data_IF_655978380122
#
_entry.id   IF_655978380122
#
_cell.length_a   1.000
_cell.length_b   1.000
_cell.length_c   1.000
_cell.angle_alpha   90.00
_cell.angle_beta   90.00
_cell.angle_gamma   90.00
#
_symmetry.space_group_name_H-M   'P 1'
#
loop_
_entity.id
_entity.type
_entity.pdbx_description
1 polymer ?
#
# COMPACT_ATOMS: atom_id res chain seq x y z
N UNK A 1 0.37 -16.99 -28.23
CA UNK A 1 -0.77 -17.30 -27.06
C UNK A 1 -0.31 -16.09 -25.92
N UNK A 2 -0.80 -15.36 -25.62
CA UNK A 2 0.35 -14.32 -24.22
C UNK A 2 -0.38 -15.01 -23.02
N UNK A 3 0.16 -15.63 -22.09
CA UNK A 3 0.44 -16.17 -20.60
C UNK A 3 -0.06 -15.17 -20.08
N UNK A 4 -1.26 -14.64 -19.92
CA UNK A 4 -1.71 -13.23 -19.03
C UNK A 4 -2.91 -14.06 -18.14
N UNK A 5 -2.93 -15.18 -17.74
CA UNK A 5 -3.39 -16.08 -17.11
C UNK A 5 -2.85 -16.37 -15.57
N UNK A 6 -1.48 -16.79 -15.46
CA UNK A 6 -0.54 -16.95 -14.89
C UNK A 6 0.10 -15.54 -13.75
N UNK A 7 -0.02 -14.63 -14.49
CA UNK A 7 0.14 -13.35 -13.85
C UNK A 7 -1.33 -12.89 -12.52
N UNK A 8 -2.46 -13.66 -12.60
CA UNK A 8 -3.88 -13.19 -12.47
C UNK A 8 -3.58 -13.49 -10.21
N UNK A 9 -2.56 -13.84 -9.98
CA UNK A 9 -2.54 -14.05 -8.52
C UNK A 9 -1.22 -13.48 -8.09
N UNK A 10 -2.21 -12.45 -7.19
CA UNK A 10 -1.31 -11.32 -6.40
C UNK A 10 -0.21 -11.96 -5.83
N UNK A 11 -0.12 -13.06 -5.29
CA UNK A 11 1.25 -13.43 -4.75
C UNK A 11 2.25 -13.69 -5.73
N UNK A 12 1.99 -14.43 -6.87
CA UNK A 12 2.79 -14.78 -7.92
C UNK A 12 3.47 -13.13 -8.37
N UNK A 13 2.40 -12.66 -8.67
CA UNK A 13 3.09 -11.11 -9.23
C UNK A 13 4.07 -10.34 -8.24
N UNK A 14 3.94 -10.52 -7.07
CA UNK A 14 4.70 -10.22 -6.16
C UNK A 14 6.28 -10.58 -5.83
N UNK A 15 5.94 -12.02 -5.73
CA UNK A 15 7.02 -13.17 -5.65
C UNK A 15 8.04 -12.64 -6.91
N UNK A 16 7.34 -12.36 -8.11
CA UNK A 16 7.97 -12.74 -9.42
C UNK A 16 8.87 -11.15 -9.78
N UNK A 17 8.11 -10.00 -8.98
CA UNK A 17 8.29 -8.49 -9.43
C UNK A 17 8.41 -7.95 -8.44
N UNK A 18 9.10 -8.11 -7.05
CA UNK A 18 9.00 -7.35 -5.64
C UNK A 18 10.00 -6.35 -5.93
N UNK A 19 10.69 -6.61 -6.80
CA UNK A 19 12.52 -5.78 -6.88
C UNK A 19 11.63 -4.08 -7.75
N UNK A 20 10.78 -4.29 -8.92
CA UNK A 20 10.60 -3.78 -9.67
C UNK A 20 8.98 -3.07 -9.14
N UNK A 21 8.48 -3.68 -8.59
CA UNK A 21 7.38 -2.97 -8.20
C UNK A 21 7.34 -2.21 -6.55
N UNK A 22 9.13 -2.33 -6.00
CA UNK A 22 9.63 -1.76 -4.92
C UNK A 22 10.69 -0.82 -5.37
N UNK A 23 11.02 -0.24 -6.69
CA UNK A 23 11.58 0.44 -7.25
C UNK A 23 11.84 1.91 -6.60
N UNK A 24 10.27 2.71 -6.72
CA UNK A 24 10.32 4.03 -5.97
C UNK A 24 10.23 3.72 -4.64
N UNK A 25 9.81 2.59 -3.82
CA UNK A 25 11.25 2.75 -2.49
C UNK A 25 12.14 3.02 -2.22
N UNK A 26 12.64 2.28 -3.51
CA UNK A 26 14.54 2.09 -3.31
C UNK A 26 14.84 3.28 -3.81
N UNK A 27 14.37 3.90 -4.59
CA UNK A 27 14.80 5.31 -5.23
C UNK A 27 14.10 6.39 -4.35
N UNK A 28 13.25 6.47 -3.86
CA UNK A 28 13.42 7.33 -2.36
C UNK A 28 14.60 6.69 -1.04
N UNK A 29 14.80 6.10 -1.19
CA UNK A 29 15.99 5.36 -0.20
C UNK A 29 17.01 5.91 -0.45
N UNK A 30 17.64 5.81 -2.13
CA UNK A 30 18.44 6.37 -2.27
C UNK A 30 18.75 7.84 -2.49
N UNK A 31 18.13 8.72 -2.20
CA UNK A 31 18.07 10.18 -2.40
C UNK A 31 19.28 9.88 -0.97
N UNK A 32 18.64 9.77 -0.06
CA UNK A 32 18.96 9.84 1.26
C UNK A 32 20.35 8.68 1.58
N UNK A 33 20.39 7.17 1.19
CA UNK A 33 21.50 6.67 1.31
C UNK A 33 21.89 6.34 -0.13
N UNK A 34 22.86 6.80 -0.79
CA UNK A 34 23.72 6.55 -2.39
C UNK A 34 24.01 5.02 -2.10
N UNK A 35 23.59 4.70 -2.94
CA UNK A 35 24.51 2.71 -3.00
C UNK A 35 23.62 1.80 -2.65
N UNK A 36 22.39 2.12 -1.64
CA UNK A 36 21.58 1.15 -0.66
C UNK A 36 21.22 0.30 -2.38
N UNK A 37 21.40 -0.76 -1.95
CA UNK A 37 20.70 -2.34 -2.76
C UNK A 37 19.41 -2.30 -2.08
N UNK A 38 18.64 -3.14 -3.46
CA UNK A 38 17.15 -4.12 -3.26
C UNK A 38 17.50 -4.88 -1.98
N UNK A 39 16.27 -5.16 -0.93
CA UNK A 39 16.76 -6.05 0.28
C UNK A 39 15.48 -6.15 1.15
N UNK A 40 15.37 -7.40 1.32
CA UNK A 40 14.24 -7.35 2.23
C UNK A 40 13.37 -7.06 2.94
N UNK A 41 13.97 -5.46 3.42
CA UNK A 41 13.25 -4.46 4.28
C UNK A 41 12.86 -3.87 3.14
N UNK A 42 13.13 -3.47 2.16
CA UNK A 42 12.75 -2.34 0.78
C UNK A 42 11.63 -3.56 0.46
N UNK A 43 11.55 -4.75 0.28
CA UNK A 43 10.39 -5.43 -0.05
C UNK A 43 9.20 -5.38 0.84
N UNK A 44 9.62 -5.25 2.23
CA UNK A 44 8.55 -5.31 3.17
C UNK A 44 7.96 -3.46 2.98
N UNK A 45 8.52 -2.61 2.96
CA UNK A 45 7.82 -1.36 3.27
C UNK A 45 7.08 -1.11 1.78
N UNK A 46 7.45 -1.67 0.56
CA UNK A 46 6.84 -1.73 -0.86
C UNK A 46 5.30 -2.35 -0.60
N UNK A 47 5.71 -3.14 0.09
CA UNK A 47 4.14 -4.03 0.84
C UNK A 47 3.41 -3.78 1.93
N UNK A 48 4.06 -2.85 2.73
CA UNK A 48 3.28 -2.03 3.82
C UNK A 48 2.21 -0.56 2.85
N UNK A 49 2.82 -0.11 1.83
CA UNK A 49 2.22 0.84 1.66
C UNK A 49 1.20 0.13 0.60
N UNK A 50 1.62 -0.92 -0.37
CA UNK A 50 0.56 -1.94 -0.87
C UNK A 50 -1.00 -2.29 0.12
N UNK A 51 -0.87 -2.90 1.44
CA UNK A 51 -1.27 -2.91 2.34
C UNK A 51 -2.34 -1.64 2.80
N UNK A 52 -1.60 -0.30 3.25
CA UNK A 52 -2.47 0.82 3.15
C UNK A 52 -3.12 1.19 1.74
N UNK A 53 -2.95 1.19 0.85
CA UNK A 53 -3.65 1.58 -0.67
C UNK A 53 -5.13 0.01 -0.61
N UNK A 54 -4.75 -1.17 -0.56
CA UNK A 54 -5.70 -1.77 -0.39
C UNK A 54 -6.87 -1.72 0.51
N UNK A 55 -6.37 -1.25 1.87
CA UNK A 55 -7.09 -0.67 2.92
C UNK A 55 -8.19 0.45 2.34
N UNK A 56 -7.45 1.23 1.84
CA UNK A 56 -8.39 2.64 1.72
C UNK A 56 -9.39 2.27 0.06
N UNK A 57 -8.61 1.79 -0.56
CA UNK A 57 -10.06 1.42 -1.54
C UNK A 57 -10.68 0.37 -1.69
N UNK A 58 -10.57 -0.94 -0.29
CA UNK A 58 -11.63 -1.87 -0.54
C UNK A 58 -11.99 -1.77 0.81
N UNK A 59 -11.13 -1.21 2.04
CA UNK A 59 -11.54 -1.46 3.67
C UNK A 59 -11.27 -3.02 4.20
N UNK A 60 -10.58 -3.55 2.93
CA UNK A 60 -9.73 -5.08 3.52
C UNK A 60 -8.40 -5.12 3.66
N UNK A 61 -8.00 -5.81 4.45
CA UNK A 61 -6.33 -6.48 4.58
C UNK A 61 -5.79 -7.18 2.90
N UNK A 62 -4.65 -6.99 3.09
CA UNK A 62 -4.28 -8.30 2.36
C UNK A 62 -4.10 -9.64 2.28
N UNK A 63 -4.97 -10.00 3.29
CA UNK A 63 -5.27 -11.48 3.72
C UNK A 63 -6.28 -11.84 3.03
N UNK A 64 -7.50 -11.23 2.41
CA UNK A 64 -8.31 -11.16 1.74
C UNK A 64 -7.82 -11.44 0.50
N UNK A 65 -7.34 -11.02 0.30
CA UNK A 65 -6.40 -10.89 -1.35
C UNK A 65 -5.31 -12.38 -1.53
N UNK A 66 -5.39 -13.36 -0.32
CA UNK A 66 -3.87 -14.45 -0.17
C UNK A 66 -2.34 -13.79 -0.65
N UNK A 67 -2.22 -12.40 0.25
CA UNK A 67 -1.32 -12.02 0.27
C UNK A 67 -0.57 -12.32 1.37
N UNK A 68 0.39 -12.09 1.68
CA UNK A 68 0.95 -12.43 3.33
C UNK A 68 0.76 -11.07 4.20
N UNK A 69 0.56 -10.93 5.10
CA UNK A 69 0.66 -9.65 5.91
C UNK A 69 2.08 -9.42 5.97
N UNK A 70 2.60 -7.76 5.62
CA UNK A 70 3.29 -7.11 5.95
C UNK A 70 4.13 -6.96 7.06
N UNK A 71 5.27 -7.73 7.56
CA UNK A 71 5.47 -7.49 8.72
C UNK A 71 6.23 -5.50 9.39
N UNK A 72 4.77 -5.48 9.76
CA UNK A 72 5.12 -4.05 10.27
C UNK A 72 5.87 -3.80 11.30
N UNK A 73 6.44 -3.08 11.65
CA UNK A 73 7.33 -2.63 12.56
C UNK A 73 6.75 -0.88 12.71
N UNK A 74 5.78 -0.88 13.47
CA UNK A 74 5.38 0.14 13.86
C UNK A 74 6.53 1.03 14.11
N UNK A 75 7.37 0.82 14.94
CA UNK A 75 8.62 1.75 15.34
C UNK A 75 9.16 2.67 14.36
N UNK A 76 8.62 3.01 13.31
CA UNK A 76 9.28 3.66 12.29
C UNK A 76 8.22 5.24 12.15
N UNK A 77 8.21 5.99 12.52
CA UNK A 77 7.64 7.03 12.83
C UNK A 77 7.34 7.86 11.51
N UNK A 78 7.63 7.42 10.20
CA UNK A 78 7.40 7.91 9.26
C UNK A 78 6.07 7.46 8.85
N UNK A 79 5.92 6.10 8.86
CA UNK A 79 4.46 5.28 8.47
C UNK A 79 3.36 5.93 9.22
N UNK A 80 3.15 6.39 10.52
CA UNK A 80 2.26 6.56 11.59
C UNK A 80 1.79 8.01 10.97
N UNK A 81 2.65 8.74 10.18
CA UNK A 81 2.09 10.21 9.78
C UNK A 81 1.24 10.09 8.66
N UNK A 82 1.27 9.27 7.41
CA UNK A 82 0.53 9.10 6.25
C UNK A 82 -0.53 8.00 6.67
N UNK A 83 -0.51 6.95 7.71
CA UNK A 83 -2.16 6.44 7.71
C UNK A 83 -2.79 7.28 8.60
N UNK A 84 -2.15 8.06 9.66
CA UNK A 84 -3.82 8.72 10.29
C UNK A 84 -4.19 9.87 9.23
N UNK A 85 -3.31 10.55 8.63
CA UNK A 85 -4.21 12.01 7.78
C UNK A 85 -4.72 11.18 6.62
N UNK A 86 -5.17 10.44 6.23
CA UNK A 86 -5.47 10.08 5.03
C UNK A 86 -7.42 9.27 5.69
N UNK A 87 -7.34 8.32 6.80
CA UNK A 87 -8.29 8.08 7.09
C UNK A 87 -9.75 9.07 7.69
N UNK A 88 -9.49 10.47 8.06
CA UNK A 88 -9.85 11.48 8.53
C UNK A 88 -10.33 12.54 7.44
N UNK A 89 -10.25 12.40 5.82
CA UNK A 89 -10.70 13.11 4.99
C UNK A 89 -11.46 12.02 4.11
N UNK A 90 -12.02 11.24 4.14
CA UNK A 90 -13.18 10.73 3.65
C UNK A 90 -14.28 10.45 4.19
N UNK A 91 -14.05 10.85 5.45
CA UNK A 91 -15.63 10.73 6.11
C UNK A 91 -16.37 11.90 6.40
N UNK A 92 -15.86 13.08 5.84
CA UNK A 92 -16.24 14.51 6.31
C UNK A 92 -17.39 14.90 4.63
N UNK A 93 -17.06 14.01 3.63
CA UNK A 93 -17.52 14.72 2.37
C UNK A 93 -19.40 14.16 2.26
N UNK A 94 -19.55 12.99 3.36
CA UNK A 94 -20.60 12.06 3.18
C UNK A 94 -21.96 12.30 4.02
N UNK A 95 -22.05 13.58 5.20
CA UNK A 95 -22.43 14.01 5.95
C UNK A 95 -23.60 15.78 5.49
N UNK A 96 -22.55 15.95 4.45
CA UNK A 96 -23.27 17.74 4.39
C UNK A 96 -23.94 18.06 3.39
N UNK A 97 -24.85 16.90 2.46
CA UNK A 97 -25.47 16.98 1.37
C UNK A 97 -26.96 16.39 1.75
N UNK A 98 -27.66 16.74 2.52
CA UNK A 98 -29.28 16.12 2.51
C UNK A 98 -29.98 16.09 4.29
N UNK A 99 -29.67 17.58 4.41
CA UNK A 99 -30.85 18.44 5.26
C UNK A 99 -31.40 20.09 5.27
N UNK A 100 -31.67 19.93 3.93
CA UNK A 100 -33.07 21.01 4.17
C UNK A 100 -33.49 20.73 2.59
N UNK A 101 -34.81 20.56 2.04
CA UNK A 101 -36.17 21.76 2.75
C UNK A 101 -37.17 21.19 2.62
N UNK A 102 -37.89 22.04 3.31
CA UNK A 102 -39.50 21.43 3.55
C UNK A 102 -39.98 22.52 3.86
N UNK A 103 -41.40 22.63 3.43
CA UNK A 103 -42.22 23.87 3.34
C UNK A 103 -42.80 23.79 4.73
#
# INVERSE_FOLDING_TARGET
MIATFELSNPATLWEKYQEALSEHILHKMRLAHPGLEFNPQIANLAFCEIEVKVMNLSQKDLSHFSLPKPKINWTNHQTHSFVRNRIQHGRTAALSSGLSEGP
#
